data_IF_816630545055
#
_entry.id   IF_816630545055
#
_cell.length_a   1.000
_cell.length_b   1.000
_cell.length_c   1.000
_cell.angle_alpha   90.00
_cell.angle_beta   90.00
_cell.angle_gamma   90.00
#
_symmetry.space_group_name_H-M   'P 1'
#
loop_
_entity.id
_entity.type
_entity.pdbx_description
1 polymer ?
#
# COMPACT_ATOMS: atom_id res chain seq x y z
N UNK A 1 23.33 0.26 -0.62
CA UNK A 1 22.21 0.49 -0.36
C UNK A 1 21.06 -0.24 -0.78
N UNK A 2 20.37 -0.91 -1.10
CA UNK A 2 19.01 -1.54 -1.41
C UNK A 2 18.21 -1.15 -2.82
N UNK A 3 17.87 -0.98 -3.85
CA UNK A 3 17.07 0.14 -4.44
C UNK A 3 15.44 -0.16 -3.31
N UNK A 4 15.38 1.11 -3.27
CA UNK A 4 13.57 1.36 -2.42
C UNK A 4 12.82 0.56 -3.94
N UNK A 5 12.28 0.08 -3.05
CA UNK A 5 11.14 -0.88 -4.12
C UNK A 5 9.86 0.23 -4.39
N UNK A 6 9.34 0.44 -5.51
CA UNK A 6 8.12 0.95 -5.41
C UNK A 6 6.66 1.02 -4.76
N UNK A 7 6.08 1.94 -4.05
CA UNK A 7 5.07 2.29 -3.28
C UNK A 7 4.02 0.47 -3.95
N UNK A 8 3.81 0.80 -5.23
CA UNK A 8 3.46 -0.16 -5.37
C UNK A 8 3.63 -1.74 -5.26
N UNK A 9 4.98 -2.22 -5.71
CA UNK A 9 5.54 -3.15 -5.10
C UNK A 9 5.42 -3.55 -3.98
N UNK A 10 5.54 -2.70 -3.27
CA UNK A 10 5.17 -2.58 -1.82
C UNK A 10 4.06 -3.06 -1.13
N UNK A 11 3.07 -2.87 -1.79
CA UNK A 11 1.78 -3.37 -1.35
C UNK A 11 1.40 -4.56 -2.01
N UNK A 12 1.78 -5.05 -3.22
CA UNK A 12 2.03 -6.20 -3.31
C UNK A 12 2.05 -7.06 -2.79
N UNK A 13 3.81 -7.22 -2.83
CA UNK A 13 4.74 -7.97 -2.09
C UNK A 13 4.12 -8.23 0.00
N UNK A 14 3.14 -6.70 0.67
CA UNK A 14 2.91 -6.69 1.42
C UNK A 14 1.49 -7.76 1.65
N UNK A 15 0.66 -7.76 0.82
CA UNK A 15 -0.41 -8.49 0.25
C UNK A 15 -0.29 -9.80 0.35
N UNK A 16 0.87 -10.27 -0.59
CA UNK A 16 0.84 -11.62 -0.62
C UNK A 16 1.76 -12.36 1.31
N UNK A 17 2.57 -11.68 1.37
CA UNK A 17 2.47 -11.80 3.57
C UNK A 17 1.70 -12.09 4.04
N UNK A 18 0.57 -11.00 3.96
CA UNK A 18 -0.80 -11.39 4.93
C UNK A 18 -1.12 -12.07 4.34
N UNK A 19 -2.10 -12.67 3.15
CA UNK A 19 -2.44 -13.88 2.82
C UNK A 19 -1.73 -15.13 2.97
N UNK A 20 -0.46 -15.46 3.03
CA UNK A 20 0.41 -16.62 3.50
C UNK A 20 0.08 -16.77 5.01
N UNK A 21 0.58 -15.80 5.86
CA UNK A 21 0.36 -15.31 7.18
C UNK A 21 -1.25 -15.72 7.64
N UNK A 22 -1.79 -15.55 6.94
CA UNK A 22 -2.98 -15.78 7.35
C UNK A 22 -3.76 -17.62 6.78
N UNK A 23 -3.59 -18.02 5.55
CA UNK A 23 -3.33 -19.37 5.35
C UNK A 23 -2.79 -20.10 7.09
N UNK A 24 -1.74 -19.57 7.38
CA UNK A 24 -0.96 -20.03 8.38
C UNK A 24 -1.42 -20.14 9.64
N UNK A 25 -2.47 -19.38 9.98
CA UNK A 25 -2.79 -19.21 11.13
C UNK A 25 -4.04 -19.73 11.57
N UNK A 26 -4.03 -20.49 12.53
CA UNK A 26 -5.96 -21.02 13.25
C UNK A 26 -6.37 -19.91 13.96
N UNK A 27 -5.74 -18.42 14.40
CA UNK A 27 -6.50 -17.44 15.28
C UNK A 27 -5.96 -16.30 14.71
N UNK A 28 -6.34 -15.83 13.18
CA UNK A 28 -5.53 -14.59 12.61
C UNK A 28 -5.80 -13.41 13.09
N UNK A 29 -6.98 -13.00 13.87
CA UNK A 29 -7.64 -12.21 14.55
C UNK A 29 -7.02 -11.27 15.89
N UNK A 30 -6.15 -12.80 16.73
CA UNK A 30 -5.81 -12.92 17.31
C UNK A 30 -4.18 -12.60 17.57
N UNK A 31 -3.41 -13.05 16.40
CA UNK A 31 -2.09 -13.04 15.94
C UNK A 31 -1.92 -11.35 15.61
N UNK A 32 -0.85 -10.64 16.87
CA UNK A 32 -0.23 -8.98 16.79
C UNK A 32 0.49 -9.58 15.63
N UNK A 33 0.98 -9.96 14.48
CA UNK A 33 1.96 -10.06 13.96
C UNK A 33 0.97 -10.09 12.63
N UNK A 34 0.06 -10.43 12.50
CA UNK A 34 -0.63 -10.66 11.19
C UNK A 34 -1.44 -9.29 11.30
N UNK A 35 -1.62 -8.65 12.61
CA UNK A 35 -2.53 -7.30 12.83
C UNK A 35 -1.06 -6.42 12.21
N UNK A 36 0.04 -6.76 13.18
CA UNK A 36 1.01 -5.65 12.32
C UNK A 36 0.79 -5.58 10.75
N UNK A 37 0.98 -6.73 10.01
CA UNK A 37 0.83 -7.30 8.42
C UNK A 37 -0.46 -5.86 7.91
N UNK A 38 -1.17 -6.54 8.61
CA UNK A 38 -2.41 -5.59 8.23
C UNK A 38 -2.97 -4.32 8.17
N UNK A 39 -2.20 -3.47 9.14
CA UNK A 39 -1.87 -2.37 9.57
C UNK A 39 -0.78 -1.67 8.91
N UNK A 40 -0.06 -2.37 8.45
CA UNK A 40 1.27 -1.52 7.29
C UNK A 40 0.92 -1.80 6.02
N UNK A 41 -0.10 -2.62 5.58
CA UNK A 41 -0.02 -3.20 4.10
C UNK A 41 -1.20 -1.78 3.88
N UNK A 42 -2.25 -1.61 4.99
CA UNK A 42 -3.52 -0.34 5.33
C UNK A 42 -2.36 1.09 4.69
N UNK A 43 -1.32 1.25 5.69
CA UNK A 43 -0.54 2.66 5.72
C UNK A 43 0.28 2.95 3.90
N UNK A 44 1.18 1.63 3.38
CA UNK A 44 0.60 1.69 1.93
C UNK A 44 0.21 1.79 1.12
N UNK A 45 -1.19 1.13 1.24
CA UNK A 45 -2.28 1.15 0.22
C UNK A 45 -2.49 2.96 0.30
N UNK A 46 -2.65 3.54 1.61
CA UNK A 46 -2.86 5.21 1.68
C UNK A 46 -2.30 5.86 1.16
N UNK A 47 -0.64 5.58 1.26
CA UNK A 47 0.02 6.32 0.55
C UNK A 47 0.14 6.63 -0.91
N UNK A 48 -0.22 5.07 -1.70
CA UNK A 48 -0.18 5.08 -2.98
C UNK A 48 -1.76 5.80 -3.11
N UNK A 49 -2.77 5.92 -2.75
CA UNK A 49 -3.90 6.22 -2.78
C UNK A 49 -3.31 7.92 -3.00
N UNK A 50 -2.69 8.30 -2.36
CA UNK A 50 -2.46 10.16 -2.09
C UNK A 50 -1.69 10.23 -3.08
N UNK A 51 -0.43 9.63 -3.49
CA UNK A 51 0.37 9.73 -4.83
C UNK A 51 -0.46 10.13 -5.66
N UNK A 52 -1.36 9.12 -6.04
CA UNK A 52 -2.20 8.79 -7.03
C UNK A 52 -3.57 9.97 -6.87
N UNK A 53 -3.84 10.99 -6.10
CA UNK A 53 -4.97 12.02 -5.89
C UNK A 53 -3.37 13.14 -6.17
N UNK A 54 -2.34 13.58 -5.79
CA UNK A 54 -1.55 14.23 -5.98
C UNK A 54 -1.25 14.70 -7.80
N UNK A 55 -1.06 13.24 -7.88
CA UNK A 55 -0.85 12.98 -9.98
C UNK A 55 -1.90 13.89 -10.61
N UNK A 56 -3.15 13.02 -10.43
CA UNK A 56 -4.62 13.46 -10.58
C UNK A 56 -4.97 15.21 -10.41
N UNK A 57 -4.41 15.78 -9.64
CA UNK A 57 -4.57 16.84 -9.45
C UNK A 57 -3.36 18.01 -9.69
N UNK A 58 -1.88 17.50 -9.90
CA UNK A 58 -1.29 18.00 -11.10
C UNK A 58 -1.79 18.23 -12.48
N UNK A 59 -2.33 17.06 -13.12
CA UNK A 59 -2.96 16.76 -14.31
C UNK A 59 -4.00 17.33 -14.30
N UNK A 60 -5.20 17.83 -13.57
CA UNK A 60 -6.05 18.60 -13.79
C UNK A 60 -5.75 20.43 -13.60
N UNK A 61 -4.73 20.75 -12.73
CA UNK A 61 -4.48 21.71 -12.83
C UNK A 61 -3.46 22.18 -14.42
N UNK A 62 -2.31 21.50 -14.98
CA UNK A 62 -2.01 21.27 -16.34
C UNK A 62 -2.93 21.71 -17.26
N UNK A 63 -3.90 20.41 -17.37
CA UNK A 63 -4.98 20.67 -17.57
C UNK A 63 -6.49 21.70 -18.06
N UNK A 64 -6.42 23.23 -16.88
CA UNK A 64 -6.59 23.95 -16.22
C UNK A 64 -5.97 25.21 -16.83
N UNK A 65 -4.32 25.10 -17.20
CA UNK A 65 -3.84 26.42 -17.55
C UNK A 65 -3.24 26.12 -19.10
N UNK A 66 -3.80 25.04 -19.54
CA UNK A 66 -3.48 24.66 -21.22
C UNK A 66 -4.69 25.31 -21.60
N UNK A 67 -6.06 25.62 -20.58
CA UNK A 67 -7.45 26.10 -21.50
C UNK A 67 -7.45 27.54 -21.22
#
# INVERSE_FOLDING_TARGET
MAKRRSLQEDATSLKAKVTKSLASSDNPEGDSAIRSLRKRLRRVQRKVRTAKRREEHRKSKKVAAEA
#
